data_IF_188260091504
#
_entry.id   IF_188260091504
#
_cell.length_a   1.000
_cell.length_b   1.000
_cell.length_c   1.000
_cell.angle_alpha   90.00
_cell.angle_beta   90.00
_cell.angle_gamma   90.00
#
_symmetry.space_group_name_H-M   'P 1'
#
loop_
_entity.id
_entity.type
_entity.pdbx_description
1 polymer ?
#
# COMPACT_ATOMS: atom_id res chain seq x y z
N UNK A 1 7.92 21.95 7.55
CA UNK A 1 7.43 21.73 6.18
C UNK A 1 5.84 21.48 6.10
N UNK A 2 4.78 21.61 5.66
CA UNK A 2 3.54 21.27 6.46
C UNK A 2 2.94 20.28 6.03
N UNK A 3 3.10 18.92 7.61
CA UNK A 3 1.78 17.92 7.04
C UNK A 3 0.73 18.11 7.07
N UNK A 4 0.23 18.27 5.95
CA UNK A 4 -1.47 19.02 5.77
C UNK A 4 -1.77 17.89 5.07
N UNK A 5 -2.72 17.12 5.92
CA UNK A 5 -4.02 16.49 6.11
C UNK A 5 -4.44 15.29 5.14
N UNK A 6 -3.01 14.21 5.44
CA UNK A 6 -3.56 13.51 4.89
C UNK A 6 -4.64 12.01 5.26
N UNK A 7 -5.73 12.58 5.39
CA UNK A 7 -6.70 11.99 5.72
C UNK A 7 -7.81 11.77 4.80
N UNK A 8 -8.38 10.37 4.70
CA UNK A 8 -9.33 9.92 3.77
C UNK A 8 -10.68 10.17 4.83
N UNK A 9 -11.49 11.33 3.69
CA UNK A 9 -12.60 11.77 4.32
C UNK A 9 -13.78 10.71 4.05
N UNK A 10 -13.84 10.01 3.02
CA UNK A 10 -15.00 9.22 2.45
C UNK A 10 -14.35 7.58 2.25
N UNK A 11 -15.40 6.73 2.24
CA UNK A 11 -14.99 5.51 1.45
C UNK A 11 -14.32 5.36 0.18
N UNK A 12 -15.23 5.94 -0.69
CA UNK A 12 -14.96 6.27 -1.81
C UNK A 12 -13.34 6.77 -2.17
N UNK A 13 -12.78 7.28 -1.59
CA UNK A 13 -11.52 7.97 -1.81
C UNK A 13 -10.55 6.84 -1.59
N UNK A 14 -10.90 5.91 -0.23
CA UNK A 14 -10.12 4.89 -0.34
C UNK A 14 -10.46 3.93 -1.13
N UNK A 15 -11.22 3.64 -1.55
CA UNK A 15 -11.90 2.77 -2.42
C UNK A 15 -10.88 2.85 -3.80
N UNK A 16 -10.91 3.61 -4.28
CA UNK A 16 -9.78 4.70 -5.42
C UNK A 16 -8.74 4.60 -5.26
N UNK A 17 -8.18 4.96 -3.80
CA UNK A 17 -6.51 4.20 -3.47
C UNK A 17 -6.54 2.65 -4.03
N UNK A 18 -7.46 1.98 -3.40
CA UNK A 18 -7.22 0.33 -3.19
C UNK A 18 -7.18 0.20 -4.77
N UNK A 19 -7.93 0.64 -5.84
CA UNK A 19 -8.10 0.29 -7.00
C UNK A 19 -7.24 0.93 -7.89
N UNK A 20 -6.64 2.24 -7.73
CA UNK A 20 -5.20 2.15 -8.29
C UNK A 20 -3.94 1.58 -7.80
N UNK A 21 -3.94 1.16 -6.86
CA UNK A 21 -2.86 0.34 -6.01
C UNK A 21 -2.59 -1.30 -6.70
N UNK A 22 -4.09 -1.63 -6.88
CA UNK A 22 -4.46 -3.41 -7.67
C UNK A 22 -3.86 -2.77 -9.12
N UNK A 23 -4.47 -1.96 -9.33
CA UNK A 23 -3.97 -1.66 -10.94
C UNK A 23 -3.10 -1.23 -11.49
N UNK A 24 -2.16 -1.12 -10.15
CA UNK A 24 -0.64 -0.79 -10.36
C UNK A 24 -0.54 0.62 -10.98
N UNK A 25 -1.34 1.77 -10.64
CA UNK A 25 -1.47 3.17 -11.85
C UNK A 25 -1.33 4.01 -10.44
N UNK A 26 -1.12 3.56 -8.97
CA UNK A 26 -0.85 4.85 -8.03
C UNK A 26 0.47 5.22 -8.45
N UNK A 27 1.08 6.79 -8.30
CA UNK A 27 1.60 7.26 -8.64
C UNK A 27 2.81 7.07 -7.44
N UNK A 28 4.42 6.69 -7.46
CA UNK A 28 5.12 6.57 -5.96
C UNK A 28 4.85 7.55 -5.46
N UNK A 29 4.62 8.89 -5.42
CA UNK A 29 4.97 9.99 -4.43
C UNK A 29 2.82 9.91 -3.51
N UNK A 30 2.22 9.23 -4.54
CA UNK A 30 0.81 8.97 -3.42
C UNK A 30 0.88 7.95 -2.72
N UNK A 31 2.06 7.21 -2.84
CA UNK A 31 1.89 5.65 -2.13
C UNK A 31 3.12 5.92 -0.82
N UNK A 32 2.28 6.69 -0.23
CA UNK A 32 2.91 7.17 1.29
C UNK A 32 2.36 6.45 2.61
N UNK A 33 2.70 7.00 3.07
CA UNK A 33 2.76 6.01 4.64
C UNK A 33 1.49 5.46 5.22
N UNK A 34 0.37 7.02 5.29
CA UNK A 34 -1.00 6.75 5.24
C UNK A 34 -1.21 5.70 3.87
N UNK A 35 -1.18 5.95 2.77
CA UNK A 35 -1.50 4.77 1.95
C UNK A 35 -1.31 3.65 2.34
N UNK A 36 -0.39 3.23 2.85
CA UNK A 36 0.16 1.95 3.29
C UNK A 36 -0.42 1.40 4.10
N UNK A 37 -0.81 2.07 5.09
CA UNK A 37 -1.48 1.91 6.61
C UNK A 37 -2.82 1.56 6.10
N UNK A 38 -3.34 2.47 5.33
CA UNK A 38 -5.09 2.23 4.52
C UNK A 38 -5.05 1.04 4.07
N UNK A 39 -3.98 0.42 2.64
CA UNK A 39 -4.43 -0.71 1.87
C UNK A 39 -4.21 -1.89 3.37
N UNK A 40 -3.64 -1.77 3.94
CA UNK A 40 -3.64 -2.89 4.77
C UNK A 40 -4.50 -3.19 5.70
N UNK A 41 -5.04 -2.07 6.16
CA UNK A 41 -6.27 -2.08 7.34
C UNK A 41 -7.93 -2.73 6.51
N UNK A 42 -7.83 -2.46 5.07
CA UNK A 42 -8.72 -2.74 4.07
C UNK A 42 -8.06 -3.96 3.58
N UNK A 43 -7.01 -4.43 3.71
CA UNK A 43 -7.14 -6.07 3.38
C UNK A 43 -7.64 -7.09 4.91
N UNK A 44 -7.07 -6.76 6.06
CA UNK A 44 -7.64 -7.39 6.88
C UNK A 44 -8.88 -7.36 7.50
N UNK A 45 -9.52 -6.12 6.85
CA UNK A 45 -11.20 -5.93 6.94
C UNK A 45 -11.78 -7.20 6.60
N UNK A 46 -11.55 -7.01 5.08
CA UNK A 46 -11.79 -7.83 4.03
C UNK A 46 -11.44 -9.35 4.00
N UNK A 47 -10.25 -9.63 4.56
CA UNK A 47 -9.73 -11.63 3.61
C UNK A 47 -9.20 -12.04 5.62
N UNK A 48 -9.01 -11.02 6.44
CA UNK A 48 -8.91 -11.67 8.28
C UNK A 48 -7.43 -11.73 7.72
N UNK A 49 -6.38 -11.72 8.79
CA UNK A 49 -5.19 -11.68 9.09
C UNK A 49 -4.22 -12.34 8.30
N UNK A 50 -4.25 -14.04 8.54
CA UNK A 50 -3.56 -14.78 7.45
C UNK A 50 -3.97 -14.68 6.00
N UNK A 51 -5.03 -14.31 5.30
CA UNK A 51 -5.45 -14.14 3.69
C UNK A 51 -5.09 -12.93 3.72
N UNK A 52 -5.52 -11.90 4.65
CA UNK A 52 -4.59 -10.41 4.07
C UNK A 52 -3.15 -10.05 4.33
N UNK A 53 -2.36 -10.76 4.69
CA UNK A 53 -0.92 -10.40 4.74
C UNK A 53 -0.53 -11.33 3.35
N UNK A 54 -1.16 -12.42 2.76
CA UNK A 54 -0.19 -12.89 1.90
C UNK A 54 -0.94 -12.55 0.78
N UNK A 55 -2.28 -12.09 0.87
CA UNK A 55 -2.84 -10.94 -0.21
C UNK A 55 -1.66 -9.61 -0.81
N UNK A 56 -1.67 -9.05 0.49
CA UNK A 56 -1.17 -7.80 0.74
C UNK A 56 0.32 -7.75 0.28
N UNK A 57 1.15 -9.23 0.52
CA UNK A 57 1.94 -9.28 -0.08
C UNK A 57 2.37 -9.62 -1.53
N UNK A 58 1.41 -9.99 -2.42
CA UNK A 58 1.48 -10.37 -3.66
C UNK A 58 1.24 -9.20 -3.93
N UNK A 59 0.49 -8.48 -3.83
CA UNK A 59 -0.28 -7.05 -4.34
C UNK A 59 0.98 -5.78 -4.06
N UNK A 60 1.28 -5.59 -2.89
CA UNK A 60 3.17 -5.08 -3.38
C UNK A 60 3.74 -5.44 -4.12
N UNK A 61 4.30 -6.91 -4.31
CA UNK A 61 5.34 -7.78 -4.89
C UNK A 61 4.63 -7.11 -6.39
N UNK A 62 3.68 -6.93 -6.73
CA UNK A 62 2.78 -6.41 -8.24
C UNK A 62 3.20 -5.50 -8.64
N UNK A 63 2.88 -4.46 -7.64
CA UNK A 63 2.96 -3.01 -7.48
C UNK A 63 4.36 -2.55 -7.40
N UNK A 64 5.33 -3.13 -6.95
CA UNK A 64 7.07 -2.78 -6.99
C UNK A 64 7.65 -3.68 -8.31
N UNK A 65 7.00 -4.39 -9.03
CA UNK A 65 7.72 -4.53 -9.90
C UNK A 65 7.11 -3.99 -11.51
N UNK A 66 5.98 -3.42 -11.30
CA UNK A 66 5.21 -2.48 -12.16
C UNK A 66 5.82 -0.89 -11.89
N UNK A 67 6.15 -0.63 -10.53
CA UNK A 67 6.73 0.77 -11.01
C UNK A 67 8.39 0.19 -11.03
N UNK A 68 9.03 -0.42 -11.52
CA UNK A 68 10.36 -0.71 -11.67
C UNK A 68 11.29 -1.32 -10.48
N UNK A 69 10.60 -0.70 -9.39
CA UNK A 69 11.65 -1.00 -7.95
C UNK A 69 11.73 -2.51 -7.84
N UNK A 70 13.14 -3.04 -8.24
CA UNK A 70 13.35 -4.36 -7.84
C UNK A 70 14.16 -4.32 -6.74
N UNK A 71 13.37 -4.95 -5.60
CA UNK A 71 13.80 -5.55 -4.39
C UNK A 71 14.73 -6.83 -4.26
N UNK A 72 16.07 -6.65 -3.88
CA UNK A 72 16.51 -8.32 -3.38
C UNK A 72 16.06 -8.68 -2.67
N UNK A 73 15.89 -10.15 -2.60
CA UNK A 73 14.83 -11.28 -2.01
C UNK A 73 15.36 -11.30 -0.45
N UNK A 74 16.71 -10.92 0.10
CA UNK A 74 16.72 -10.66 1.30
C UNK A 74 16.23 -9.95 2.47
N UNK A 75 15.39 -8.86 1.58
CA UNK A 75 14.53 -7.57 2.33
C UNK A 75 13.23 -7.75 3.02
N UNK A 76 12.55 -9.20 2.33
CA UNK A 76 11.47 -9.25 3.03
C UNK A 76 11.03 -9.31 4.53
N UNK A 77 11.08 -8.13 4.80
CA UNK A 77 10.31 -7.62 6.33
C UNK A 77 10.07 -6.47 6.44
N UNK A 78 8.49 -5.87 5.71
CA UNK A 78 7.69 -4.85 6.06
C UNK A 78 8.20 -3.35 6.14
N UNK A 79 9.69 -3.13 5.60
CA UNK A 79 10.50 -1.95 6.26
C UNK A 79 10.23 -1.14 5.59
N UNK A 80 10.04 -0.60 3.69
CA UNK A 80 8.96 0.59 3.37
C UNK A 80 8.24 1.21 3.95
N UNK A 81 7.57 0.31 5.60
CA UNK A 81 6.72 1.30 6.03
C UNK A 81 8.04 1.63 7.28
N UNK A 82 7.71 3.26 7.82
CA UNK A 82 9.26 3.62 8.58
C UNK A 82 10.61 3.90 7.77
N UNK A 83 10.54 4.83 7.01
CA UNK A 83 12.42 5.35 6.68
C UNK A 83 11.84 6.65 6.44
N UNK A 84 11.61 7.70 7.41
CA UNK A 84 12.30 8.72 7.59
C UNK A 84 13.18 8.42 8.41
#
# INVERSE_FOLDING_TARGET
MSDENSKYQTVTQIENLITAFKNCTLPRCKWNHTAHLTVALYYLIHYGEKQASDHLRQAIQSYNAAIGIQIPDSGFTWCVIIYR
#
